data_IF_273924574547
#
_entry.id   IF_273924574547
#
_cell.length_a   1.000
_cell.length_b   1.000
_cell.length_c   1.000
_cell.angle_alpha   90.00
_cell.angle_beta   90.00
_cell.angle_gamma   90.00
#
_symmetry.space_group_name_H-M   'P 1'
#
loop_
_entity.id
_entity.type
_entity.pdbx_description
1 polymer ?
#
# COMPACT_ATOMS: atom_id res chain seq x y z
N UNK A 1 -5.18 -9.09 -13.43
CA UNK A 1 -5.05 -8.68 -12.23
C UNK A 1 -6.51 -7.78 -12.40
N UNK A 2 -7.34 -7.66 -11.56
CA UNK A 2 -9.67 -6.96 -12.06
C UNK A 2 -9.59 -5.74 -10.99
N UNK A 3 -10.08 -4.76 -11.43
CA UNK A 3 -10.33 -3.52 -10.45
C UNK A 3 -11.83 -3.06 -10.94
N UNK A 4 -12.64 -2.11 -10.47
CA UNK A 4 -13.94 -1.78 -10.21
C UNK A 4 -14.14 -1.96 -11.88
N UNK A 5 -13.20 -1.17 -13.03
CA UNK A 5 -13.55 -0.80 -14.07
C UNK A 5 -14.26 -1.86 -14.90
N UNK A 6 -13.94 -3.48 -14.46
CA UNK A 6 -13.89 -4.66 -15.04
C UNK A 6 -15.13 -5.22 -14.29
N UNK A 7 -15.90 -5.09 -13.45
CA UNK A 7 -16.53 -6.06 -13.25
C UNK A 7 -18.01 -5.27 -12.71
N UNK A 8 -19.37 -5.99 -13.23
CA UNK A 8 -20.59 -5.23 -12.57
C UNK A 8 -21.04 -5.51 -11.64
N UNK A 9 -21.39 -4.50 -10.67
CA UNK A 9 -22.86 -4.43 -9.75
C UNK A 9 -23.73 -4.62 -9.89
N UNK A 10 -24.29 -5.29 -9.24
CA UNK A 10 -26.12 -5.44 -9.27
C UNK A 10 -26.71 -3.87 -8.76
N UNK A 11 -28.00 -4.12 -9.09
CA UNK A 11 -28.78 -2.75 -8.37
C UNK A 11 -28.42 -2.85 -6.83
N UNK A 12 -28.28 -3.69 -6.29
CA UNK A 12 -28.27 -4.36 -4.76
C UNK A 12 -26.95 -4.24 -4.25
N UNK A 13 -26.27 -4.18 -4.93
CA UNK A 13 -24.71 -3.80 -4.71
C UNK A 13 -23.80 -5.14 -4.65
N UNK A 14 -24.78 -6.51 -4.69
CA UNK A 14 -23.52 -7.51 -5.11
C UNK A 14 -22.87 -7.52 -6.61
N UNK A 15 -22.06 -8.55 -6.06
CA UNK A 15 -21.13 -8.55 -7.85
C UNK A 15 -20.68 -10.10 -7.89
N UNK A 16 -20.80 -10.86 -9.04
CA UNK A 16 -19.53 -12.13 -9.08
C UNK A 16 -18.67 -12.02 -9.68
N UNK A 17 -17.41 -12.61 -9.53
CA UNK A 17 -16.26 -12.83 -10.18
C UNK A 17 -16.20 -14.41 -10.35
N UNK A 18 -15.70 -14.43 -11.75
CA UNK A 18 -15.84 -15.98 -12.40
C UNK A 18 -13.93 -15.93 -12.28
N UNK A 19 -13.39 -17.11 -11.32
CA UNK A 19 -12.30 -17.25 -11.37
C UNK A 19 -11.72 -18.77 -11.91
N UNK A 20 -10.47 -18.64 -13.30
CA UNK A 20 -10.51 -19.42 -14.12
C UNK A 20 -11.51 -19.84 -15.43
N UNK A 21 -11.31 -21.04 -16.25
CA UNK A 21 -12.23 -21.37 -16.39
C UNK A 21 -12.04 -21.18 -18.03
N UNK A 22 -12.73 -21.18 -19.01
CA UNK A 22 -13.12 -20.19 -19.86
C UNK A 22 -12.96 -18.67 -19.90
N UNK A 23 -12.28 -17.85 -20.74
CA UNK A 23 -12.10 -16.10 -20.39
C UNK A 23 -13.59 -15.41 -21.34
N UNK A 24 -13.68 -14.53 -20.14
CA UNK A 24 -15.03 -13.71 -20.52
C UNK A 24 -14.40 -12.35 -20.62
N UNK A 25 -15.30 -11.45 -21.21
CA UNK A 25 -14.87 -9.86 -21.27
C UNK A 25 -15.03 -9.18 -19.94
N UNK A 26 -16.01 -9.45 -19.03
CA UNK A 26 -16.05 -8.60 -17.55
C UNK A 26 -16.50 -10.00 -16.22
N UNK A 27 -15.90 -9.68 -15.13
CA UNK A 27 -16.40 -9.90 -14.26
C UNK A 27 -15.99 -11.59 -13.88
N UNK A 28 -14.34 -11.59 -14.74
CA UNK A 28 -13.63 -12.45 -15.02
C UNK A 28 -12.08 -12.14 -15.06
N UNK A 29 -11.76 -13.02 -13.88
CA UNK A 29 -9.68 -12.81 -14.08
C UNK A 29 -9.45 -14.52 -13.91
N UNK A 30 -8.79 -14.70 -14.94
CA UNK A 30 -8.26 -15.95 -15.10
C UNK A 30 -7.14 -16.33 -14.30
N UNK A 31 -7.21 -17.51 -14.12
CA UNK A 31 -5.84 -18.18 -13.37
C UNK A 31 -5.29 -18.80 -14.20
N UNK A 32 -3.56 -18.64 -14.36
CA UNK A 32 -2.35 -19.85 -14.35
C UNK A 32 -2.66 -21.32 -13.65
N UNK A 33 -1.85 -22.02 -14.25
CA UNK A 33 -2.26 -23.60 -13.89
C UNK A 33 -0.97 -23.36 -12.51
N UNK A 34 -0.55 -22.97 -12.27
CA UNK A 34 0.36 -22.30 -11.27
C UNK A 34 -0.30 -21.74 -9.93
N UNK A 35 -1.61 -20.88 -10.12
CA UNK A 35 -2.05 -19.74 -9.32
C UNK A 35 -2.13 -20.19 -7.82
N UNK A 36 -1.39 -20.22 -6.76
CA UNK A 36 -1.47 -20.93 -5.54
C UNK A 36 -2.19 -19.53 -4.63
N UNK A 37 -2.70 -18.27 -4.90
CA UNK A 37 -2.87 -17.41 -3.66
C UNK A 37 -4.01 -16.20 -4.59
N UNK A 38 -5.06 -15.84 -4.32
CA UNK A 38 -5.86 -14.65 -4.59
C UNK A 38 -5.82 -13.72 -3.71
N UNK A 39 -5.93 -12.39 -4.22
CA UNK A 39 -5.14 -11.30 -2.90
C UNK A 39 -6.61 -10.34 -3.20
N UNK A 40 -7.16 -10.08 -2.66
CA UNK A 40 -8.47 -8.63 -2.55
C UNK A 40 -7.95 -7.61 -2.31
N UNK A 41 -8.06 -6.12 -2.61
CA UNK A 41 -7.59 -5.38 -1.72
C UNK A 41 -8.74 -4.02 -1.82
N UNK A 42 -9.18 -3.57 -0.70
CA UNK A 42 -10.12 -2.80 -0.62
C UNK A 42 -9.36 -1.24 0.07
N UNK A 43 -9.59 -0.33 -0.90
CA UNK A 43 -8.97 1.09 -0.42
C UNK A 43 -10.25 1.62 0.14
N UNK A 44 -9.52 2.72 1.32
CA UNK A 44 -10.99 3.19 1.63
C UNK A 44 -9.97 4.91 1.82
N UNK A 45 -10.70 5.95 1.26
CA UNK A 45 -10.81 7.03 1.54
C UNK A 45 -11.64 7.95 2.44
N UNK A 46 -11.31 7.41 3.75
CA UNK A 46 -12.11 7.98 4.92
C UNK A 46 -11.67 9.13 5.81
N UNK A 47 -12.03 10.02 6.67
CA UNK A 47 -12.30 10.89 7.32
C UNK A 47 -11.04 9.64 8.62
N UNK A 48 -11.48 8.83 8.69
CA UNK A 48 -11.09 8.21 9.90
C UNK A 48 -10.48 6.85 9.28
N UNK A 49 -9.66 6.34 9.67
CA UNK A 49 -8.55 4.79 9.31
C UNK A 49 -9.71 3.66 9.70
N UNK A 50 -10.09 2.74 8.29
CA UNK A 50 -10.71 2.14 8.18
C UNK A 50 -10.31 0.62 9.04
N UNK A 51 -8.81 1.02 9.00
CA UNK A 51 -8.48 -0.15 10.31
C UNK A 51 -8.70 0.03 11.55
N UNK A 52 -9.42 1.05 12.12
CA UNK A 52 -9.86 1.57 13.30
C UNK A 52 -11.36 1.34 13.96
N UNK A 53 -11.89 1.28 12.25
CA UNK A 53 -13.61 1.15 12.81
C UNK A 53 -13.70 -0.57 12.41
N UNK A 54 -15.20 -0.92 12.55
CA UNK A 54 -15.86 -2.12 11.99
C UNK A 54 -15.93 -2.24 10.89
N UNK A 55 -15.34 -2.28 10.00
CA UNK A 55 -15.31 -2.72 8.88
C UNK A 55 -15.73 -3.98 8.11
N UNK A 56 -17.03 -4.23 8.10
CA UNK A 56 -17.06 -5.83 6.98
C UNK A 56 -17.51 -6.12 6.42
N UNK A 57 -16.55 -6.54 5.04
CA UNK A 57 -16.58 -7.26 3.93
C UNK A 57 -16.82 -8.11 3.49
N UNK A 58 -18.20 -8.97 3.39
CA UNK A 58 -18.93 -9.86 2.84
C UNK A 58 -18.23 -10.18 1.74
N UNK A 59 -17.20 -11.29 1.75
CA UNK A 59 -16.58 -11.73 0.13
C UNK A 59 -16.50 -13.62 0.40
N UNK A 60 -17.41 -14.32 -0.48
CA UNK A 60 -17.56 -15.63 -0.08
C UNK A 60 -16.99 -16.29 -1.41
N UNK A 61 -16.04 -17.66 -1.28
CA UNK A 61 -15.15 -18.42 -2.71
C UNK A 61 -15.87 -19.46 -2.44
N UNK A 62 -16.00 -19.85 -3.76
CA UNK A 62 -16.56 -21.50 -3.63
C UNK A 62 -16.11 -22.23 -4.78
N UNK A 63 -15.74 -23.15 -5.02
CA UNK A 63 -15.32 -24.11 -6.00
C UNK A 63 -16.59 -24.80 -6.79
N UNK A 64 -16.48 -24.19 -7.98
CA UNK A 64 -17.56 -24.89 -9.07
C UNK A 64 -17.46 -25.87 -9.44
N UNK A 65 -16.44 -26.23 -9.13
CA UNK A 65 -16.03 -27.86 -9.94
C UNK A 65 -15.39 -28.62 -8.05
N UNK A 66 -15.95 -29.01 -7.31
CA UNK A 66 -15.35 -29.24 -6.05
C UNK A 66 -15.02 -31.14 -6.08
N UNK A 67 -13.97 -31.67 -6.14
CA UNK A 67 -13.46 -33.26 -6.20
C UNK A 67 -15.18 -34.11 -4.82
N UNK A 68 -14.82 -34.97 -5.90
CA UNK A 68 -16.25 -35.56 -5.01
C UNK A 68 -15.38 -36.53 -3.91
N UNK A 69 -16.29 -36.47 -2.69
CA UNK A 69 -16.06 -36.77 -1.25
C UNK A 69 -15.65 -35.44 -0.05
N UNK A 70 -15.47 -36.14 0.89
CA UNK A 70 -14.62 -35.23 1.65
C UNK A 70 -13.33 -35.04 1.40
N UNK A 71 -12.28 -33.87 1.72
CA UNK A 71 -10.40 -34.19 1.93
C UNK A 71 -10.42 -35.03 2.76
N UNK A 72 -9.00 -36.07 2.34
CA UNK A 72 -8.60 -36.89 3.10
C UNK A 72 -8.18 -36.22 4.22
N UNK A 73 -8.14 -37.26 5.57
CA UNK A 73 -7.62 -36.96 6.79
C UNK A 73 -6.04 -36.51 7.07
N UNK A 74 -5.68 -35.55 7.63
CA UNK A 74 -4.27 -34.98 8.02
C UNK A 74 -3.37 -36.53 8.52
N UNK A 75 -2.33 -36.54 7.72
CA UNK A 75 -1.20 -37.72 8.43
C UNK A 75 0.03 -37.09 8.78
N UNK A 76 1.07 -37.86 9.19
CA UNK A 76 2.48 -36.95 9.60
C UNK A 76 2.98 -36.32 8.43
N UNK A 77 2.87 -37.08 7.38
CA UNK A 77 3.78 -36.27 6.41
C UNK A 77 3.08 -34.78 5.45
N UNK A 78 1.49 -34.76 5.97
CA UNK A 78 0.83 -33.53 5.60
C UNK A 78 0.81 -32.63 6.38
N UNK A 79 0.50 -33.25 7.33
CA UNK A 79 1.00 -32.31 9.32
C UNK A 79 2.81 -31.25 8.74
N UNK A 80 3.62 -32.42 8.42
CA UNK A 80 5.05 -31.83 8.43
C UNK A 80 5.61 -31.01 7.02
N UNK A 81 4.66 -31.38 6.29
CA UNK A 81 4.70 -30.34 5.22
C UNK A 81 3.77 -29.11 5.56
N UNK A 82 3.01 -28.82 5.95
CA UNK A 82 2.17 -27.53 6.84
C UNK A 82 3.50 -26.54 7.59
N UNK A 83 3.79 -27.55 8.35
CA UNK A 83 4.76 -26.63 9.50
C UNK A 83 6.06 -26.12 8.98
N UNK A 84 6.57 -27.09 8.03
CA UNK A 84 7.78 -26.52 6.77
C UNK A 84 7.05 -25.27 5.83
N UNK A 85 5.79 -25.22 5.50
CA UNK A 85 5.38 -24.12 4.41
C UNK A 85 5.43 -22.56 5.49
N UNK A 86 4.76 -23.00 6.75
CA UNK A 86 4.53 -21.59 7.34
C UNK A 86 5.99 -21.21 8.28
N UNK A 87 6.93 -22.30 8.55
CA UNK A 87 8.73 -21.90 8.57
C UNK A 87 9.10 -21.10 7.57
N UNK A 88 9.13 -21.77 6.26
CA UNK A 88 9.66 -21.08 4.95
C UNK A 88 8.92 -20.06 4.97
N UNK A 89 7.42 -19.57 5.02
CA UNK A 89 7.20 -18.23 4.88
C UNK A 89 7.72 -17.62 5.77
N UNK A 90 7.71 -17.28 7.21
CA UNK A 90 8.66 -16.72 8.21
C UNK A 90 9.57 -16.21 7.24
N UNK A 91 10.33 -17.12 6.94
CA UNK A 91 12.08 -17.30 6.85
C UNK A 91 12.10 -15.95 5.39
N UNK A 92 11.49 -16.14 4.58
CA UNK A 92 11.17 -15.55 3.57
C UNK A 92 10.97 -14.12 3.82
N UNK A 93 10.48 -13.67 4.89
CA UNK A 93 9.89 -12.50 5.21
C UNK A 93 10.58 -12.21 6.11
N UNK A 94 11.75 -12.54 6.23
CA UNK A 94 12.90 -11.98 7.25
C UNK A 94 13.93 -12.24 7.02
N UNK A 95 14.67 -13.63 7.52
CA UNK A 95 16.07 -13.72 6.93
C UNK A 95 16.74 -14.16 5.92
N UNK A 96 15.50 -14.98 5.08
CA UNK A 96 15.80 -15.59 3.52
C UNK A 96 15.39 -14.82 3.03
N UNK A 97 14.80 -13.68 2.70
CA UNK A 97 13.89 -12.42 1.80
C UNK A 97 15.10 -12.22 0.61
N UNK A 98 14.12 -12.13 -0.40
CA UNK A 98 14.77 -12.20 -1.76
C UNK A 98 16.35 -11.17 -1.30
N UNK A 99 17.31 -11.82 -1.38
CA UNK A 99 18.97 -11.35 -1.50
C UNK A 99 18.84 -10.80 -2.99
N UNK A 100 19.16 -9.62 -2.87
CA UNK A 100 19.04 -9.15 -4.62
C UNK A 100 20.53 -10.14 -4.89
N UNK A 101 19.82 -11.08 -6.20
CA UNK A 101 20.89 -11.88 -6.61
C UNK A 101 21.30 -11.30 -7.88
N UNK A 102 22.57 -10.39 -7.47
CA UNK A 102 22.96 -9.21 -8.17
C UNK A 102 22.26 -7.98 -7.98
N UNK A 103 22.80 -6.89 -7.71
CA UNK A 103 22.22 -5.52 -7.53
C UNK A 103 21.03 -5.40 -8.23
N UNK A 104 20.17 -6.12 -9.10
CA UNK A 104 18.88 -5.48 -9.74
C UNK A 104 18.90 -3.90 -9.41
N UNK A 105 19.04 -2.99 -9.91
CA UNK A 105 18.74 -1.41 -8.96
C UNK A 105 17.39 -1.63 -9.12
N UNK A 106 16.89 -0.98 -7.76
CA UNK A 106 15.77 -0.65 -7.41
C UNK A 106 14.88 -0.09 -8.43
N UNK A 107 13.40 -0.03 -8.22
CA UNK A 107 12.52 0.24 -9.02
C UNK A 107 12.97 1.73 -9.14
N UNK A 108 12.50 2.59 -10.36
CA UNK A 108 12.89 3.86 -10.17
C UNK A 108 11.58 5.04 -9.12
N UNK A 109 10.69 4.20 -8.79
CA UNK A 109 9.64 4.92 -8.09
C UNK A 109 10.10 4.28 -6.34
N UNK A 110 11.53 3.99 -5.94
CA UNK A 110 11.72 3.85 -4.30
C UNK A 110 13.41 4.23 -4.18
N UNK A 111 12.83 5.94 -3.79
CA UNK A 111 14.01 6.99 -3.62
C UNK A 111 14.84 6.38 -2.76
N UNK A 112 16.39 6.46 -3.31
CA UNK A 112 17.46 6.13 -2.29
C UNK A 112 18.08 7.07 -1.74
N UNK A 113 17.94 8.21 -2.00
CA UNK A 113 18.15 9.71 -1.31
C UNK A 113 17.22 9.77 -0.02
N UNK A 114 18.27 9.93 1.14
CA UNK A 114 16.83 10.43 2.19
C UNK A 114 16.67 11.73 1.97
N UNK A 115 15.15 12.10 2.27
CA UNK A 115 14.81 13.43 2.02
C UNK A 115 14.48 13.71 0.71
N UNK A 116 14.24 12.90 -0.21
CA UNK A 116 14.04 12.99 -1.14
C UNK A 116 12.98 12.32 -2.03
N UNK A 117 12.27 12.60 -3.03
CA UNK A 117 11.42 11.40 -4.01
C UNK A 117 11.51 11.63 -5.29
N UNK A 118 10.82 10.27 -5.08
CA UNK A 118 11.20 10.16 -6.82
C UNK A 118 9.77 10.26 -7.73
N UNK A 119 9.89 10.62 -8.89
CA UNK A 119 8.83 10.86 -9.33
C UNK A 119 7.79 9.29 -9.57
N UNK A 120 6.59 9.67 -9.35
CA UNK A 120 5.42 8.50 -9.10
C UNK A 120 5.10 7.73 -10.19
N UNK A 121 5.81 6.09 -10.44
CA UNK A 121 5.81 5.47 -11.61
C UNK A 121 4.84 4.32 -11.60
N UNK A 122 4.42 3.77 -12.72
CA UNK A 122 3.58 2.08 -12.03
C UNK A 122 4.83 1.36 -11.77
N UNK A 123 4.52 0.30 -11.00
CA UNK A 123 5.08 -0.70 -10.45
C UNK A 123 5.56 -1.94 -11.87
N UNK A 124 5.43 -2.02 -12.67
CA UNK A 124 5.29 -2.91 -13.85
C UNK A 124 4.95 -4.59 -12.90
N UNK A 125 5.97 -5.17 -13.55
CA UNK A 125 5.63 -6.83 -13.11
C UNK A 125 6.30 -7.22 -11.56
N UNK A 126 6.29 -5.93 -10.77
CA UNK A 126 6.73 -6.21 -9.46
C UNK A 126 5.95 -7.02 -8.65
N UNK A 127 6.00 -8.44 -8.50
CA UNK A 127 5.20 -9.15 -7.37
C UNK A 127 4.73 -8.59 -6.19
N UNK A 128 3.64 -8.82 -6.20
CA UNK A 128 2.48 -8.47 -4.96
C UNK A 128 2.32 -6.82 -5.00
N UNK A 129 2.55 -5.98 -6.28
CA UNK A 129 2.16 -4.27 -5.98
C UNK A 129 0.85 -4.52 -6.89
N UNK A 130 -0.54 -3.40 -6.43
CA UNK A 130 -1.35 -3.37 -7.34
C UNK A 130 -0.49 -2.80 -8.20
N UNK A 131 -1.68 -3.66 -9.66
CA UNK A 131 -0.78 -2.57 -11.22
C UNK A 131 -1.25 -1.85 -11.70
N UNK A 132 -2.73 -1.27 -11.18
CA UNK A 132 -3.28 0.04 -10.92
C UNK A 132 -3.27 1.24 -10.26
N UNK A 133 -1.45 1.19 -9.70
CA UNK A 133 -0.96 2.35 -9.05
C UNK A 133 -0.37 3.13 -9.74
N UNK A 134 0.50 4.33 -9.30
CA UNK A 134 1.58 4.94 -9.50
C UNK A 134 2.09 4.94 -7.88
N UNK A 135 3.55 5.00 -7.95
CA UNK A 135 4.15 4.87 -6.47
C UNK A 135 5.54 5.86 -6.43
N UNK A 136 5.45 6.67 -5.03
CA UNK A 136 6.35 6.84 -4.78
C UNK A 136 7.01 6.72 -3.34
N UNK A 137 7.79 5.95 -3.38
CA UNK A 137 8.44 5.42 -2.02
C UNK A 137 9.87 6.31 -1.79
N UNK A 138 9.83 7.41 -0.78
CA UNK A 138 10.67 8.04 0.04
C UNK A 138 11.18 7.72 1.47
N UNK A 139 12.35 7.97 1.38
CA UNK A 139 12.94 7.75 2.70
C UNK A 139 13.07 9.10 3.67
N UNK A 140 12.78 8.94 5.16
CA UNK A 140 13.57 10.38 6.36
C UNK A 140 14.68 9.80 6.30
N UNK A 141 14.97 10.76 6.88
CA UNK A 141 16.45 10.86 7.47
C UNK A 141 16.38 12.22 8.42
N UNK A 142 16.04 12.54 9.93
CA UNK A 142 15.99 13.54 10.76
C UNK A 142 16.65 13.48 11.99
N UNK A 143 17.01 14.50 12.28
CA UNK A 143 17.77 14.82 13.37
C UNK A 143 16.61 15.13 14.58
N UNK A 144 17.29 15.28 16.03
CA UNK A 144 16.21 15.11 16.74
C UNK A 144 15.70 16.69 16.68
N UNK A 145 15.84 17.76 16.21
CA UNK A 145 14.97 18.62 15.98
C UNK A 145 14.81 19.74 14.77
N UNK A 146 15.07 18.03 13.69
CA UNK A 146 14.22 18.78 11.92
C UNK A 146 12.90 18.04 11.67
N UNK A 147 12.51 18.35 10.74
CA UNK A 147 11.39 18.04 10.29
C UNK A 147 11.30 18.02 8.86
N UNK A 148 10.28 17.07 8.22
CA UNK A 148 10.59 17.06 6.53
C UNK A 148 9.32 17.95 6.25
N UNK A 149 9.20 18.59 6.15
CA UNK A 149 8.35 19.47 4.48
C UNK A 149 7.92 18.71 2.93
N UNK A 150 7.40 17.95 2.95
CA UNK A 150 6.70 17.57 1.73
C UNK A 150 5.44 18.17 1.16
N UNK A 151 5.64 18.44 -0.18
CA UNK A 151 4.43 19.43 -0.83
C UNK A 151 4.55 18.90 -2.16
N UNK A 152 3.20 19.07 -2.69
CA UNK A 152 2.91 18.11 -3.53
C UNK A 152 1.41 18.57 -4.01
N UNK A 153 0.43 17.76 -5.47
CA UNK A 153 -0.71 18.05 -5.57
C UNK A 153 -1.60 16.63 -5.94
N UNK A 154 -2.75 15.71 -5.11
CA UNK A 154 -3.39 15.06 -5.47
C UNK A 154 -3.70 15.36 -6.87
N UNK A 155 -3.44 13.78 -7.95
CA UNK A 155 -4.15 13.81 -8.90
C UNK A 155 -5.44 13.48 -8.91
N UNK A 156 -6.09 13.90 -10.39
CA UNK A 156 -7.49 13.26 -10.43
C UNK A 156 -6.86 11.66 -10.62
N UNK A 157 -7.49 10.98 -9.79
CA UNK A 157 -7.61 9.75 -9.22
C UNK A 157 -8.44 8.75 -8.55
N UNK A 158 -8.47 7.75 -8.85
CA UNK A 158 -9.47 6.77 -7.58
C UNK A 158 -9.56 6.77 -6.35
N UNK A 159 -7.80 6.77 -5.80
CA UNK A 159 -7.53 6.83 -4.48
C UNK A 159 -6.01 7.20 -4.48
N UNK A 160 -5.99 8.03 -3.80
CA UNK A 160 -4.60 8.79 -3.67
C UNK A 160 -4.12 8.09 -1.39
N UNK A 161 -3.00 8.10 -1.31
CA UNK A 161 -2.51 8.10 -0.16
C UNK A 161 -0.91 8.38 0.12
N UNK A 162 -0.67 8.64 1.38
CA UNK A 162 0.77 8.53 1.65
C UNK A 162 0.69 7.70 2.54
N UNK A 163 1.74 6.68 3.41
CA UNK A 163 1.89 6.05 4.44
C UNK A 163 3.12 5.97 5.02
N UNK A 164 3.51 6.17 6.56
CA UNK A 164 4.83 6.21 7.22
C UNK A 164 4.86 4.81 7.49
N UNK A 165 6.36 3.84 7.04
CA UNK A 165 6.67 2.84 7.13
C UNK A 165 7.62 2.53 7.76
N UNK A 166 8.66 1.50 9.07
CA UNK A 166 9.78 1.42 9.64
C UNK A 166 10.36 1.00 8.52
N UNK A 167 11.67 0.87 8.55
CA UNK A 167 12.71 0.29 7.98
C UNK A 167 12.26 -1.48 7.83
N UNK A 168 11.45 -1.96 8.31
CA UNK A 168 10.97 -3.50 8.02
C UNK A 168 9.78 -3.53 6.74
N UNK A 169 9.43 -2.49 6.41
CA UNK A 169 8.15 -2.28 5.67
C UNK A 169 7.18 -2.39 6.09
N UNK A 170 6.51 -1.92 7.55
CA UNK A 170 5.47 -2.17 8.42
C UNK A 170 5.00 -0.66 8.84
N UNK A 171 3.85 -0.37 8.81
CA UNK A 171 3.20 0.67 8.81
C UNK A 171 3.23 1.03 10.24
N UNK A 172 3.88 2.21 10.79
CA UNK A 172 3.84 2.73 11.85
C UNK A 172 2.33 2.67 12.61
N UNK A 173 1.96 3.52 13.81
CA UNK A 173 0.77 2.92 14.64
C UNK A 173 -0.48 3.86 14.00
N UNK A 174 -1.06 3.68 13.11
CA UNK A 174 -2.36 3.85 12.25
C UNK A 174 -3.81 4.07 13.34
N UNK A 175 -3.39 3.55 14.45
CA UNK A 175 -4.82 3.53 15.20
C UNK A 175 -4.35 4.44 15.90
N UNK A 176 -3.75 4.81 16.98
CA UNK A 176 -3.38 5.94 17.49
C UNK A 176 -2.66 6.97 17.40
N UNK A 177 -1.92 7.05 16.22
CA UNK A 177 -1.07 7.69 15.77
C UNK A 177 -1.20 8.53 14.40
N UNK A 178 -1.10 9.82 13.44
CA UNK A 178 -1.62 10.76 12.30
C UNK A 178 -0.18 10.07 11.50
N UNK A 179 0.28 8.56 11.31
CA UNK A 179 0.95 8.49 10.37
C UNK A 179 0.85 7.80 8.98
N UNK A 180 -0.57 8.69 8.58
CA UNK A 180 -0.59 8.21 7.47
C UNK A 180 -1.96 9.48 6.47
N UNK A 181 -1.89 9.85 5.80
CA UNK A 181 -2.94 10.95 4.97
C UNK A 181 -3.57 10.13 3.84
N UNK A 182 -4.71 10.70 3.53
CA UNK A 182 -5.62 10.85 1.94
C UNK A 182 -5.89 11.61 1.75
N UNK A 183 -6.36 11.97 0.51
CA UNK A 183 -7.33 13.11 0.30
C UNK A 183 -8.54 13.71 1.37
N UNK A 184 -9.35 12.99 1.62
CA UNK A 184 -9.92 13.09 2.71
C UNK A 184 -9.46 13.26 3.95
N UNK A 185 -8.32 13.09 4.28
CA UNK A 185 -8.06 13.62 5.58
C UNK A 185 -6.97 14.61 5.66
N UNK A 186 -6.07 15.26 4.10
CA UNK A 186 -5.40 16.02 3.75
C UNK A 186 -6.09 17.53 3.64
N UNK A 187 -5.70 18.73 4.46
CA UNK A 187 -6.59 19.83 4.60
C UNK A 187 -5.39 20.30 3.91
N UNK A 188 -5.69 21.13 2.23
CA UNK A 188 -5.12 22.08 0.96
C UNK A 188 -4.95 22.80 1.29
N UNK A 189 -3.93 23.76 0.52
CA UNK A 189 -3.45 24.90 0.74
C UNK A 189 -4.64 25.72 -0.29
N UNK A 190 -4.65 27.12 -0.63
CA UNK A 190 -5.51 28.04 -0.98
C UNK A 190 -5.02 27.42 -2.70
N UNK A 191 -4.16 27.22 -3.35
CA UNK A 191 -4.04 26.91 -4.68
C UNK A 191 -4.23 25.53 -4.81
N UNK A 192 -4.90 24.65 -3.74
CA UNK A 192 -4.97 23.22 -3.85
C UNK A 192 -4.06 21.80 -3.91
N UNK A 193 -2.94 22.42 -3.23
CA UNK A 193 -1.71 21.83 -3.46
C UNK A 193 -2.04 21.38 -1.63
N UNK A 194 -1.10 20.67 -1.20
CA UNK A 194 -0.87 20.00 0.27
C UNK A 194 0.70 20.32 0.75
N UNK A 195 0.38 20.90 2.25
CA UNK A 195 2.01 20.72 2.55
C UNK A 195 1.49 19.55 3.70
N UNK A 196 2.74 18.66 3.93
CA UNK A 196 2.82 17.36 4.90
C UNK A 196 3.89 17.89 5.58
N UNK A 197 3.96 17.34 7.02
CA UNK A 197 5.25 17.97 8.26
C UNK A 197 5.55 16.77 8.68
N UNK A 198 6.45 15.88 8.29
CA UNK A 198 7.24 14.96 9.30
C UNK A 198 7.92 15.21 10.27
N UNK A 199 7.52 14.50 11.32
CA UNK A 199 8.47 15.39 12.35
C UNK A 199 8.42 13.98 13.55
N UNK A 200 9.02 14.41 14.67
CA UNK A 200 9.03 13.53 15.75
C UNK A 200 8.39 13.92 16.91
N UNK A 201 7.64 15.39 16.53
CA UNK A 201 6.90 15.84 18.11
C UNK A 201 5.57 16.76 17.12
N UNK A 202 4.38 16.75 17.45
CA UNK A 202 3.44 17.48 16.96
C UNK A 202 3.40 19.23 16.87
N UNK A 203 3.54 19.04 15.59
CA UNK A 203 4.02 20.94 14.95
C UNK A 203 2.69 21.43 15.31
N UNK A 204 1.48 21.33 15.40
CA UNK A 204 -0.11 22.33 15.80
C UNK A 204 -0.54 21.62 14.85
N UNK A 205 -0.38 21.31 13.48
CA UNK A 205 -0.71 21.51 12.39
C UNK A 205 -1.46 20.32 12.05
N UNK A 206 -2.80 20.48 10.95
CA UNK A 206 -3.38 19.40 10.12
C UNK A 206 -2.40 18.65 9.49
N UNK A 207 -1.77 18.95 9.18
CA UNK A 207 -1.35 17.58 7.79
C UNK A 207 0.16 17.11 8.21
N UNK A 208 0.36 17.07 9.81
CA UNK A 208 1.29 16.33 10.71
C UNK A 208 1.32 14.85 10.24
N UNK A 209 2.24 14.45 9.79
CA UNK A 209 2.59 12.88 9.84
C UNK A 209 3.85 12.22 11.54
N UNK A 210 3.39 11.50 12.22
CA UNK A 210 4.14 11.43 13.38
C UNK A 210 5.37 10.15 12.77
N UNK A 211 6.16 10.36 12.80
CA UNK A 211 7.39 9.27 12.91
C UNK A 211 7.64 7.85 14.13
N UNK A 212 6.80 8.59 15.36
CA UNK A 212 7.36 8.20 16.56
C UNK A 212 8.74 8.19 17.32
N UNK A 213 9.07 9.48 16.87
CA UNK A 213 10.59 9.40 17.09
C UNK A 213 11.36 9.10 16.31
N UNK A 214 10.96 8.21 15.22
CA UNK A 214 12.29 7.33 14.30
C UNK A 214 12.82 8.70 13.33
N UNK A 215 14.34 8.81 13.67
CA UNK A 215 14.91 8.98 12.54
C UNK A 215 14.85 8.24 11.42
N UNK A 216 14.53 7.89 11.31
CA UNK A 216 14.35 7.15 9.98
C UNK A 216 13.32 6.48 9.54
N UNK A 217 12.83 6.41 8.62
CA UNK A 217 11.70 5.55 8.19
C UNK A 217 11.48 5.71 6.37
N UNK A 218 10.26 5.74 6.21
CA UNK A 218 9.71 5.67 4.24
C UNK A 218 8.69 6.06 4.24
N UNK A 219 8.25 7.53 3.87
CA UNK A 219 6.96 7.48 2.96
C UNK A 219 6.83 6.85 1.98
N UNK A 220 5.40 6.14 1.73
CA UNK A 220 4.54 5.17 0.74
C UNK A 220 3.80 6.26 0.19
N UNK A 221 3.62 6.77 -1.22
CA UNK A 221 2.97 7.41 -1.90
C UNK A 221 2.37 6.86 -2.92
N UNK A 222 0.87 6.50 -2.58
CA UNK A 222 0.19 5.45 -3.78
C UNK A 222 -0.93 6.26 -4.71
N UNK A 223 -1.15 6.59 -5.88
CA UNK A 223 -2.15 7.17 -6.60
C UNK A 223 -2.04 6.01 -7.54
N UNK A 224 -3.63 5.44 -7.22
CA UNK A 224 -4.85 4.45 -8.22
C UNK A 224 -5.43 5.50 -9.57
N UNK A 225 -4.96 4.58 -10.54
CA UNK A 225 -5.85 4.93 -11.76
C UNK A 225 -5.81 6.56 -11.98
N UNK A 226 -4.59 6.90 -11.68
CA UNK A 226 -4.57 8.32 -11.96
C UNK A 226 -4.09 8.65 -13.48
N UNK A 227 -5.25 10.16 -13.76
CA UNK A 227 -5.28 10.54 -15.09
C UNK A 227 -4.36 11.24 -15.14
N UNK A 228 -3.52 10.86 -16.13
CA UNK A 228 -1.90 12.11 -16.84
C UNK A 228 -1.26 11.47 -15.81
N UNK A 229 -0.01 12.33 -15.84
CA UNK A 229 0.82 12.73 -15.02
C UNK A 229 0.98 13.25 -14.16
N UNK A 230 1.94 12.60 -13.14
CA UNK A 230 1.79 13.23 -11.51
C UNK A 230 2.49 13.85 -11.28
N UNK A 231 2.61 14.99 -10.99
CA UNK A 231 3.45 16.44 -10.59
C UNK A 231 4.50 15.44 -9.51
N UNK A 232 6.06 15.78 -9.58
CA UNK A 232 6.73 15.34 -8.79
C UNK A 232 6.92 16.20 -7.38
N UNK A 233 6.49 15.01 -6.16
CA UNK A 233 6.77 15.68 -4.49
C UNK A 233 8.02 16.09 -4.45
N UNK A 234 8.27 17.35 -3.67
CA UNK A 234 9.01 18.11 -3.28
C UNK A 234 9.07 18.10 -1.57
N UNK A 235 10.39 18.21 -1.35
CA UNK A 235 10.71 17.99 0.03
C UNK A 235 12.04 18.80 0.45
N UNK A 236 11.61 19.15 1.38
CA UNK A 236 13.04 19.71 2.05
C UNK A 236 12.76 19.75 3.83
N UNK A 237 14.05 19.80 4.22
CA UNK A 237 14.03 19.23 5.70
C UNK A 237 14.79 20.55 6.58
N UNK A 238 13.84 21.18 7.56
CA UNK A 238 13.89 22.49 7.74
C UNK A 238 14.34 22.29 9.65
N UNK A 239 14.59 23.01 10.21
CA UNK A 239 14.16 22.93 11.80
C UNK A 239 13.01 23.22 12.38
N UNK A 240 12.30 22.32 13.43
CA UNK A 240 11.29 21.96 13.62
C UNK A 240 10.67 23.51 14.33
N UNK A 241 11.66 24.07 14.82
CA UNK A 241 11.49 25.65 15.45
C UNK A 241 10.65 26.38 14.27
N UNK A 242 11.15 26.03 12.88
CA UNK A 242 10.85 27.20 11.81
C UNK A 242 9.17 26.64 11.19
N UNK A 243 9.29 25.53 11.50
CA UNK A 243 7.42 25.20 11.13
C UNK A 243 6.44 26.05 11.99
N UNK A 244 5.66 27.29 10.92
CA UNK A 244 4.50 28.03 10.82
C UNK A 244 3.60 27.15 11.14
N UNK A 245 2.44 28.03 12.48
CA UNK A 245 0.83 27.29 12.52
C UNK A 245 -0.20 27.74 11.93
#
# INVERSE_FOLDING_TARGET
MLNDTQFDVAADGSYEITLGGEPQDRNWLGLSADAGRLTSRHYFEWESSAAGTDVHLPLTIANLNPPDGPPPPWDDDSVAAAIRRVATHVRSKTTDGPRPAGRAAPPDWVGQIPNEFPVPQEPGDIALSAADAHYSLGRWLLGPDEALVVTGRWPVCRFASVCAWNRFLQTLDYVNRPVSRNRATTTLEADGSFRMVVAHADPGIPNWIDTEGRASGTLFFRFFLAEGDIDPLRAEVVPFAEIET
#
